data_IF_926583062055
#
_entry.id   IF_926583062055
#
_cell.length_a   1.000
_cell.length_b   1.000
_cell.length_c   1.000
_cell.angle_alpha   90.00
_cell.angle_beta   90.00
_cell.angle_gamma   90.00
#
_symmetry.space_group_name_H-M   'P 1'
#
loop_
_entity.id
_entity.type
_entity.pdbx_description
1 polymer ?
#
# COMPACT_ATOMS: atom_id res chain seq x y z
N UNK A 1 42.16 -12.43 -7.69
CA UNK A 1 41.87 -12.54 -8.83
C UNK A 1 41.77 -13.86 -9.06
N UNK A 2 40.66 -14.62 -8.74
CA UNK A 2 40.26 -16.26 -9.39
C UNK A 2 38.85 -16.63 -9.80
N UNK A 3 38.72 -15.90 -11.22
CA UNK A 3 37.98 -16.51 -12.14
C UNK A 3 37.00 -17.80 -12.00
N UNK A 4 35.97 -18.40 -11.98
CA UNK A 4 35.66 -19.91 -11.57
C UNK A 4 34.86 -19.40 -12.90
N UNK A 5 34.77 -20.58 -13.84
CA UNK A 5 34.12 -20.79 -14.84
C UNK A 5 32.69 -21.35 -14.94
N UNK A 6 31.49 -20.50 -15.64
CA UNK A 6 30.03 -21.37 -15.24
C UNK A 6 30.15 -22.94 -16.39
N UNK A 7 29.32 -24.16 -15.45
CA UNK A 7 28.87 -24.72 -15.76
C UNK A 7 27.37 -24.49 -16.71
N UNK A 8 27.51 -25.06 -18.09
CA UNK A 8 26.49 -24.87 -18.53
C UNK A 8 25.47 -25.97 -18.69
N UNK A 9 23.82 -26.08 -18.72
CA UNK A 9 22.90 -26.19 -18.68
C UNK A 9 22.92 -27.58 -19.82
N UNK A 10 22.57 -28.69 -19.04
CA UNK A 10 21.79 -29.73 -20.41
C UNK A 10 20.35 -29.64 -19.98
N UNK A 11 19.71 -29.79 -21.05
CA UNK A 11 18.27 -30.03 -21.67
C UNK A 11 18.31 -30.97 -22.33
N UNK A 12 17.57 -31.97 -21.24
CA UNK A 12 16.57 -33.31 -22.18
C UNK A 12 15.48 -32.87 -22.85
N UNK A 13 15.15 -33.32 -24.27
CA UNK A 13 13.73 -33.51 -24.47
C UNK A 13 13.14 -35.06 -24.08
N UNK A 14 11.88 -35.41 -23.37
CA UNK A 14 11.10 -35.86 -23.64
C UNK A 14 9.88 -35.87 -24.38
N UNK A 15 9.55 -36.34 -25.23
CA UNK A 15 8.34 -36.63 -25.87
C UNK A 15 7.15 -36.89 -25.53
N UNK A 16 5.81 -35.74 -26.07
CA UNK A 16 4.52 -36.37 -26.32
C UNK A 16 3.78 -37.66 -25.46
N UNK A 17 2.70 -37.23 -24.73
CA UNK A 17 1.49 -37.99 -24.87
C UNK A 17 0.32 -37.15 -25.16
N UNK A 18 -0.60 -37.28 -26.49
CA UNK A 18 -1.67 -36.97 -27.02
C UNK A 18 -2.75 -38.26 -25.76
N UNK A 19 -3.57 -37.28 -25.34
CA UNK A 19 -5.01 -37.87 -25.03
C UNK A 19 -6.44 -36.67 -25.68
N UNK A 20 -6.83 -37.19 -26.24
CA UNK A 20 -8.08 -36.65 -26.70
C UNK A 20 -9.02 -37.03 -25.60
N UNK A 21 -10.07 -36.24 -25.39
CA UNK A 21 -11.06 -36.34 -24.99
C UNK A 21 -11.78 -34.38 -24.66
N UNK A 22 -13.23 -34.19 -25.74
CA UNK A 22 -14.34 -34.81 -25.74
C UNK A 22 -14.94 -33.71 -24.59
N UNK A 23 -15.76 -32.78 -26.08
CA UNK A 23 -16.90 -32.53 -25.24
C UNK A 23 -17.49 -31.61 -23.99
N UNK A 24 -17.55 -30.60 -23.96
CA UNK A 24 -18.56 -29.67 -23.67
C UNK A 24 -18.18 -28.03 -23.48
N UNK A 25 -18.93 -27.15 -24.31
CA UNK A 25 -19.06 -25.93 -24.46
C UNK A 25 -20.38 -25.86 -23.29
N UNK A 26 -19.49 -25.09 -22.41
CA UNK A 26 -20.91 -24.55 -21.24
C UNK A 26 -20.21 -23.28 -21.26
N UNK A 27 -20.60 -22.33 -22.14
CA UNK A 27 -19.94 -20.81 -21.54
C UNK A 27 -21.29 -20.11 -20.35
N UNK A 28 -20.39 -20.13 -19.43
CA UNK A 28 -20.82 -19.24 -18.08
C UNK A 28 -20.54 -18.24 -18.45
N UNK A 29 -21.24 -17.34 -19.44
CA UNK A 29 -21.11 -16.01 -19.40
C UNK A 29 -21.62 -15.38 -18.00
N UNK A 30 -20.85 -15.10 -16.65
CA UNK A 30 -21.34 -14.68 -15.85
C UNK A 30 -21.27 -12.80 -16.33
N UNK A 31 -22.57 -12.52 -16.76
CA UNK A 31 -23.00 -11.41 -16.79
C UNK A 31 -22.74 -10.54 -15.38
N UNK A 32 -21.51 -10.05 -15.05
CA UNK A 32 -20.96 -8.99 -13.82
C UNK A 32 -22.13 -7.57 -14.41
N UNK A 33 -23.32 -7.47 -14.01
CA UNK A 33 -23.56 -6.07 -13.86
C UNK A 33 -22.95 -5.56 -12.79
N UNK A 34 -22.28 -4.33 -13.49
CA UNK A 34 -21.82 -3.25 -12.20
C UNK A 34 -23.05 -2.84 -12.40
N UNK A 35 -23.21 -2.38 -10.74
CA UNK A 35 -24.50 -1.16 -10.78
C UNK A 35 -23.53 0.39 -11.05
N UNK A 36 -23.85 0.52 -11.88
CA UNK A 36 -23.66 2.34 -12.46
C UNK A 36 -23.34 3.10 -11.19
N UNK A 37 -22.85 3.35 -10.80
CA UNK A 37 -22.98 4.57 -9.72
C UNK A 37 -23.03 5.64 -10.46
N UNK A 38 -24.24 6.02 -10.79
CA UNK A 38 -24.70 7.29 -11.01
C UNK A 38 -24.40 8.34 -9.80
N UNK A 39 -23.14 9.31 -10.02
CA UNK A 39 -22.53 10.07 -8.93
C UNK A 39 -24.27 11.20 -8.99
N UNK A 40 -24.83 11.02 -8.22
CA UNK A 40 -25.60 12.44 -8.20
C UNK A 40 -25.07 13.83 -7.84
N UNK A 41 -24.78 14.83 -8.83
CA UNK A 41 -24.34 15.66 -7.82
C UNK A 41 -24.86 16.46 -7.79
N UNK A 42 -25.37 16.58 -6.43
CA UNK A 42 -25.70 17.39 -5.13
C UNK A 42 -26.09 18.58 -5.59
N UNK A 43 -26.97 19.08 -5.89
CA UNK A 43 -26.78 20.90 -6.25
C UNK A 43 -26.87 21.31 -4.77
N UNK A 44 -25.48 22.43 -4.52
CA UNK A 44 -25.67 23.20 -3.33
C UNK A 44 -26.56 23.55 -3.04
N UNK A 45 -27.66 23.83 -1.71
CA UNK A 45 -28.77 24.39 -1.61
C UNK A 45 -28.30 25.78 -1.50
N UNK A 46 -28.38 26.70 -3.07
CA UNK A 46 -28.82 27.85 -2.77
C UNK A 46 -29.91 28.47 -1.55
N UNK A 47 -29.01 29.11 -0.81
CA UNK A 47 -29.75 29.57 0.66
C UNK A 47 -31.05 30.43 0.20
N UNK A 48 -32.24 29.97 0.79
CA UNK A 48 -33.33 30.56 1.21
C UNK A 48 -33.16 32.25 1.54
N UNK A 49 -33.80 32.97 0.96
CA UNK A 49 -33.50 34.18 0.45
C UNK A 49 -34.86 34.53 1.72
N UNK A 50 -35.01 34.43 2.43
CA UNK A 50 -35.83 35.03 3.76
C UNK A 50 -36.63 36.31 3.04
N UNK A 51 -37.66 36.48 2.22
CA UNK A 51 -38.19 37.75 2.06
C UNK A 51 -39.16 37.84 3.18
N UNK A 52 -38.80 38.94 4.04
CA UNK A 52 -39.34 39.05 4.91
C UNK A 52 -39.65 40.31 4.81
N UNK A 53 -41.56 40.42 5.03
CA UNK A 53 -41.96 41.43 4.78
C UNK A 53 -41.67 42.98 5.57
N UNK A 54 -41.28 43.92 4.96
CA UNK A 54 -41.04 45.20 5.89
C UNK A 54 -42.24 45.65 6.41
N UNK A 55 -41.60 46.18 8.06
CA UNK A 55 -42.53 47.27 8.46
C UNK A 55 -42.09 48.11 7.62
N UNK A 56 -43.75 49.05 7.50
CA UNK A 56 -43.21 50.62 7.58
C UNK A 56 -43.09 51.32 8.51
N UNK A 57 -42.19 51.98 8.21
CA UNK A 57 -41.50 53.53 9.39
C UNK A 57 -40.51 53.21 10.21
N UNK A 58 -39.41 53.36 9.15
CA UNK A 58 -38.62 54.25 10.66
C UNK A 58 -37.12 55.24 9.81
N UNK A 59 -37.56 56.32 10.59
CA UNK A 59 -37.24 57.88 9.63
C UNK A 59 -35.59 57.72 9.37
N UNK A 60 -35.25 58.51 7.96
CA UNK A 60 -34.18 58.36 6.94
C UNK A 60 -33.24 59.38 8.22
N UNK A 61 -32.39 58.40 8.97
CA UNK A 61 -31.44 58.98 9.08
C UNK A 61 -30.51 59.50 8.09
N UNK A 62 -29.83 60.81 7.93
CA UNK A 62 -28.65 60.95 7.06
C UNK A 62 -27.72 60.13 7.27
N UNK A 63 -27.43 58.71 6.65
CA UNK A 63 -25.63 58.50 6.90
C UNK A 63 -25.38 59.11 6.45
N UNK A 64 -24.37 59.95 7.34
CA UNK A 64 -22.86 60.80 6.86
C UNK A 64 -22.16 59.96 6.01
N UNK A 65 -21.43 60.31 5.14
CA UNK A 65 -20.88 59.64 4.49
C UNK A 65 -19.78 58.13 5.09
N UNK A 66 -20.61 57.19 4.48
CA UNK A 66 -20.23 55.24 5.26
C UNK A 66 -18.80 54.98 4.94
N UNK A 67 -18.05 55.70 6.66
CA UNK A 67 -16.42 55.24 5.92
C UNK A 67 -16.65 53.67 5.85
N UNK A 68 -16.58 53.13 4.98
CA UNK A 68 -16.00 51.90 4.22
C UNK A 68 -14.92 51.40 5.44
N UNK A 69 -14.82 50.37 6.36
CA UNK A 69 -14.33 50.15 7.15
C UNK A 69 -12.53 49.64 6.22
N UNK A 70 -11.59 50.04 6.02
CA UNK A 70 -10.49 49.54 5.45
C UNK A 70 -9.98 48.13 5.22
N UNK A 71 -9.75 47.71 4.35
CA UNK A 71 -9.76 46.19 4.42
C UNK A 71 -8.53 45.42 4.95
N UNK A 72 -8.59 44.53 6.06
CA UNK A 72 -7.79 43.80 7.19
C UNK A 72 -6.67 43.57 6.37
N UNK A 73 -6.15 43.94 6.21
CA UNK A 73 -4.70 43.00 5.77
C UNK A 73 -3.93 42.26 6.74
N UNK A 74 -3.36 41.33 6.32
CA UNK A 74 -2.78 40.33 7.23
C UNK A 74 -0.98 40.61 6.80
N UNK A 75 -0.30 40.85 7.63
CA UNK A 75 1.52 41.47 7.76
C UNK A 75 2.22 40.15 6.80
N UNK A 76 1.74 38.88 6.98
CA UNK A 76 3.03 38.03 6.68
C UNK A 76 3.63 38.18 5.37
N UNK A 77 3.02 39.17 4.51
CA UNK A 77 3.34 39.13 3.20
C UNK A 77 4.28 39.95 2.98
N UNK A 78 3.64 41.28 3.58
CA UNK A 78 4.77 42.32 3.90
C UNK A 78 6.27 42.55 3.86
N UNK A 79 6.74 41.45 4.21
CA UNK A 79 8.30 41.41 4.50
C UNK A 79 8.99 40.20 4.05
N UNK A 80 8.71 40.18 2.31
CA UNK A 80 9.21 38.78 1.81
C UNK A 80 10.65 39.05 1.27
N UNK A 81 11.45 40.48 1.67
CA UNK A 81 12.31 40.84 1.07
C UNK A 81 13.54 39.70 0.88
N UNK A 82 13.49 38.18 1.58
CA UNK A 82 14.47 37.52 1.15
C UNK A 82 13.99 36.77 -0.05
N UNK A 83 15.32 36.48 -0.70
CA UNK A 83 15.32 35.63 -1.96
C UNK A 83 14.42 34.31 -1.57
N UNK A 84 13.58 33.77 -2.90
CA UNK A 84 12.94 32.53 -2.85
C UNK A 84 14.24 31.81 -1.89
N UNK A 85 13.97 30.61 -1.51
CA UNK A 85 14.57 29.53 -1.77
C UNK A 85 14.47 28.42 -2.74
N UNK A 86 15.65 27.93 -3.33
CA UNK A 86 15.99 27.32 -4.72
C UNK A 86 15.37 25.87 -4.17
N UNK A 87 14.60 25.25 -4.95
CA UNK A 87 14.14 23.51 -4.78
C UNK A 87 15.46 22.91 -4.63
N UNK A 88 16.01 21.91 -4.38
CA UNK A 88 17.29 21.42 -3.95
C UNK A 88 16.69 20.44 -5.82
N UNK A 89 17.95 20.26 -6.70
CA UNK A 89 17.67 19.35 -7.70
C UNK A 89 16.70 17.98 -7.71
N UNK A 90 15.85 18.01 -8.62
CA UNK A 90 15.40 16.70 -8.91
C UNK A 90 16.57 15.82 -8.83
N UNK A 91 16.10 14.60 -8.14
CA UNK A 91 16.99 13.50 -8.12
C UNK A 91 15.87 12.59 -9.10
N UNK A 92 16.28 11.73 -9.60
CA UNK A 92 15.63 10.56 -10.79
C UNK A 92 15.34 9.25 -9.41
N UNK A 93 15.79 9.20 -8.68
CA UNK A 93 15.93 8.44 -7.88
C UNK A 93 15.79 8.39 -6.14
N UNK A 94 15.40 8.21 -4.73
CA UNK A 94 16.21 8.42 -3.70
C UNK A 94 16.30 6.69 -3.03
N UNK A 95 17.35 6.62 -2.80
CA UNK A 95 17.77 4.87 -2.32
C UNK A 95 16.70 4.54 -0.88
N UNK A 96 15.60 3.52 -1.51
CA UNK A 96 14.88 3.06 0.07
C UNK A 96 15.23 2.01 0.19
N UNK A 97 15.70 1.19 1.59
CA UNK A 97 15.98 0.08 1.85
C UNK A 97 14.39 -0.37 1.93
N UNK A 98 15.01 -2.29 1.12
CA UNK A 98 14.24 -2.88 1.17
C UNK A 98 12.97 -3.47 1.99
N UNK A 99 13.45 -3.45 3.38
CA UNK A 99 12.51 -3.35 4.71
C UNK A 99 12.09 -1.80 4.88
N UNK A 100 11.44 -1.13 4.17
CA UNK A 100 10.85 0.26 4.12
C UNK A 100 9.24 -0.11 4.48
N UNK A 101 8.97 -1.06 3.92
CA UNK A 101 7.32 -1.54 4.07
C UNK A 101 7.05 -2.47 5.49
N UNK A 102 8.53 -2.77 6.42
CA UNK A 102 7.77 -3.63 7.24
C UNK A 102 8.63 -5.02 6.53
N UNK A 103 8.32 -5.52 5.59
CA UNK A 103 7.99 -6.59 5.29
C UNK A 103 9.51 -7.56 4.81
N UNK A 104 9.64 -9.17 5.14
CA UNK A 104 10.89 -9.35 4.34
C UNK A 104 9.97 -10.14 3.22
N UNK A 105 10.23 -9.74 2.29
CA UNK A 105 10.04 -10.07 0.39
C UNK A 105 10.81 -11.20 0.14
N UNK A 106 11.90 -11.98 0.99
CA UNK A 106 12.28 -13.19 1.42
C UNK A 106 11.57 -14.31 0.96
N UNK A 107 10.48 -14.22 1.69
CA UNK A 107 9.58 -15.48 1.95
C UNK A 107 8.38 -15.12 1.44
N UNK A 108 7.67 -16.29 0.79
CA UNK A 108 6.11 -16.25 0.12
C UNK A 108 6.06 -16.13 -0.51
N UNK A 109 5.29 -16.06 -1.61
CA UNK A 109 5.02 -15.10 -2.87
C UNK A 109 4.78 -13.75 -2.67
N UNK A 110 4.20 -12.91 -3.78
CA UNK A 110 4.54 -11.54 -4.04
C UNK A 110 3.41 -10.40 -2.95
N UNK A 111 2.12 -11.62 -2.43
CA UNK A 111 1.45 -11.05 -1.85
C UNK A 111 1.66 -11.05 -0.59
N UNK A 112 2.54 -12.07 0.06
CA UNK A 112 2.67 -12.23 1.69
C UNK A 112 3.83 -11.21 2.15
N UNK A 113 3.85 -10.79 3.53
CA UNK A 113 4.13 -9.81 4.11
C UNK A 113 4.60 -10.44 5.22
N UNK A 114 5.77 -11.25 5.61
CA UNK A 114 6.73 -11.27 6.28
C UNK A 114 6.96 -10.28 7.12
N UNK A 115 6.60 -10.32 8.86
CA UNK A 115 7.08 -9.05 9.64
C UNK A 115 8.82 -9.46 9.46
N UNK A 116 9.15 -7.68 9.26
CA UNK A 116 10.84 -7.83 9.26
C UNK A 116 11.10 -8.16 10.40
N UNK A 117 10.49 -7.89 11.78
CA UNK A 117 10.79 -7.47 13.14
C UNK A 117 10.13 -8.17 13.66
N UNK A 118 10.12 -9.25 14.38
CA UNK A 118 8.63 -10.03 15.21
C UNK A 118 8.75 -9.63 16.77
N UNK A 119 7.06 -9.31 16.91
CA UNK A 119 6.86 -8.69 18.37
C UNK A 119 7.73 -9.16 19.26
N UNK A 120 8.12 -8.26 20.40
CA UNK A 120 9.03 -9.36 21.34
C UNK A 120 8.65 -10.31 22.29
N UNK A 121 7.26 -10.06 22.06
CA UNK A 121 6.38 -11.92 22.74
C UNK A 121 6.48 -12.91 22.19
N UNK A 122 7.37 -12.79 20.93
CA UNK A 122 7.62 -13.79 20.15
C UNK A 122 8.85 -14.66 20.67
N UNK A 123 9.36 -14.06 21.36
CA UNK A 123 11.00 -14.09 22.14
C UNK A 123 11.75 -14.77 20.95
N UNK A 124 13.36 -15.60 21.02
CA UNK A 124 14.33 -16.07 20.31
C UNK A 124 14.32 -17.59 20.54
N UNK A 125 13.27 -18.12 20.70
CA UNK A 125 13.83 -19.92 21.22
C UNK A 125 13.48 -20.08 19.44
N UNK A 126 14.17 -21.32 19.15
CA UNK A 126 14.30 -21.53 17.56
C UNK A 126 12.70 -22.01 17.41
N UNK A 127 12.52 -21.72 16.53
CA UNK A 127 10.89 -21.75 15.57
C UNK A 127 10.03 -21.26 16.50
N UNK A 128 10.11 -20.47 17.30
CA UNK A 128 9.39 -18.95 17.78
C UNK A 128 8.72 -18.10 16.71
N UNK A 129 9.39 -17.85 15.71
CA UNK A 129 9.10 -16.76 14.49
C UNK A 129 8.04 -17.72 13.58
N UNK A 130 8.20 -19.11 13.52
CA UNK A 130 7.47 -19.51 12.53
C UNK A 130 5.79 -20.17 13.46
N UNK A 131 6.70 -20.67 14.71
CA UNK A 131 4.94 -20.63 15.75
C UNK A 131 3.92 -19.39 15.52
N UNK A 132 4.39 -18.09 15.69
CA UNK A 132 3.76 -17.20 15.43
C UNK A 132 3.42 -16.73 13.95
N UNK A 133 4.30 -17.23 13.40
CA UNK A 133 3.42 -17.13 11.38
C UNK A 133 2.23 -17.90 11.70
N UNK A 134 2.39 -19.51 12.02
CA UNK A 134 1.34 -20.18 12.07
C UNK A 134 0.19 -19.89 12.31
N UNK A 135 0.08 -19.36 14.00
CA UNK A 135 -0.48 -18.83 14.68
C UNK A 135 -1.68 -17.60 14.33
N UNK A 136 -0.94 -16.82 13.09
CA UNK A 136 -1.32 -15.98 12.10
C UNK A 136 -1.90 -16.42 11.22
N UNK A 137 -2.01 -17.31 10.95
CA UNK A 137 -2.85 -18.02 9.76
C UNK A 137 -1.78 -17.82 8.45
N UNK A 138 -0.41 -17.52 8.17
CA UNK A 138 0.46 -17.94 7.36
C UNK A 138 0.83 -18.98 6.90
N UNK A 139 0.85 -19.52 5.67
CA UNK A 139 0.94 -20.76 5.31
C UNK A 139 2.91 -21.43 5.29
N UNK A 140 3.37 -22.19 5.33
CA UNK A 140 4.58 -22.73 4.72
C UNK A 140 5.17 -21.86 3.36
N UNK A 141 5.98 -21.23 3.61
CA UNK A 141 6.54 -20.24 2.93
C UNK A 141 8.14 -20.28 2.15
N UNK A 142 7.85 -20.57 0.75
CA UNK A 142 8.87 -20.74 -0.19
C UNK A 142 9.86 -19.44 0.17
N UNK A 143 11.60 -19.99 0.30
CA UNK A 143 12.30 -19.07 0.91
C UNK A 143 13.23 -18.68 -0.84
N UNK A 144 13.03 -17.14 -0.71
CA UNK A 144 13.66 -16.56 -1.93
C UNK A 144 15.44 -15.93 -1.74
N UNK A 145 16.03 -16.40 -2.31
CA UNK A 145 17.58 -15.81 -1.81
C UNK A 145 18.21 -16.35 0.08
N UNK A 146 18.17 -14.99 0.65
CA UNK A 146 19.00 -15.24 1.97
C UNK A 146 17.56 -15.72 2.84
N UNK A 147 17.75 -16.46 3.79
CA UNK A 147 17.02 -16.65 4.73
C UNK A 147 17.52 -16.08 5.97
N UNK A 148 17.09 -14.63 6.08
CA UNK A 148 17.50 -13.46 7.08
C UNK A 148 16.66 -13.69 8.46
N UNK A 149 15.54 -14.64 8.53
CA UNK A 149 15.23 -14.60 9.55
C UNK A 149 15.18 -15.68 10.37
N UNK A 150 16.10 -16.49 9.95
CA UNK A 150 16.19 -18.03 10.25
C UNK A 150 14.93 -19.15 10.67
N UNK A 151 14.04 -18.60 9.66
CA UNK A 151 12.33 -19.29 9.69
C UNK A 151 12.51 -21.05 8.89
N UNK A 152 13.57 -20.93 7.90
CA UNK A 152 13.87 -22.31 7.45
C UNK A 152 15.54 -22.53 7.96
N UNK A 153 14.87 -23.53 9.00
CA UNK A 153 16.45 -24.19 10.31
C UNK A 153 17.02 -25.01 9.10
N UNK A 154 15.96 -26.15 8.51
CA UNK A 154 16.71 -26.58 7.96
C UNK A 154 17.32 -26.65 6.68
N UNK A 155 16.93 -25.86 5.60
CA UNK A 155 17.62 -25.35 4.64
C UNK A 155 17.07 -25.51 3.34
N UNK A 156 16.15 -26.10 3.45
CA UNK A 156 15.25 -27.08 2.12
C UNK A 156 14.70 -26.31 1.04
N UNK A 157 14.58 -24.79 1.52
CA UNK A 157 14.01 -23.98 0.84
C UNK A 157 13.02 -23.54 1.22
N UNK A 158 11.93 -23.90 2.03
CA UNK A 158 10.49 -23.98 2.81
C UNK A 158 10.55 -23.39 4.10
N UNK A 159 10.29 -22.48 4.72
CA UNK A 159 10.27 -21.70 5.77
C UNK A 159 9.09 -22.58 6.30
N UNK A 160 9.40 -22.68 7.61
CA UNK A 160 7.77 -22.76 8.78
C UNK A 160 7.10 -24.07 8.42
N UNK A 161 7.52 -24.80 7.55
CA UNK A 161 6.92 -26.40 7.63
C UNK A 161 6.99 -27.06 9.29
N UNK A 162 7.17 -28.51 8.40
CA UNK A 162 6.86 -28.95 10.04
C UNK A 162 8.54 -29.71 10.65
N UNK A 163 9.75 -29.28 10.15
CA UNK A 163 10.78 -28.93 10.04
C UNK A 163 11.24 -28.25 11.21
N UNK A 164 10.60 -26.68 10.58
CA UNK A 164 10.77 -25.37 11.18
C UNK A 164 10.32 -25.24 12.30
N UNK A 165 8.91 -25.43 12.65
CA UNK A 165 8.26 -24.70 13.26
C UNK A 165 8.58 -25.38 14.90
N UNK A 166 9.53 -25.82 15.33
CA UNK A 166 9.98 -26.72 16.52
C UNK A 166 9.07 -28.41 16.14
N UNK A 167 9.90 -29.20 15.48
CA UNK A 167 9.34 -30.29 15.97
C UNK A 167 9.89 -30.89 17.70
N UNK A 168 8.40 -30.81 18.27
CA UNK A 168 8.66 -30.90 19.70
C UNK A 168 9.32 -32.51 19.67
N UNK A 169 9.97 -32.48 19.78
CA UNK A 169 10.78 -34.03 20.49
C UNK A 169 11.28 -34.22 22.22
#
# INVERSE_FOLDING_TARGET
MTTRTPRRRAAGPLTVALAALGTAAAGLTLALTLPATTARSHPAPSGTVLTGAAPAGAAAQQQGPQQRPAPHVMDFAQGLDDPAKQPPPQADSTPVPATADGCDHAYGDINVCVPWTFPPAVGTAPGAGCRWLLAHGYPPLAVHGRDRLGLDTDHDGTACDHGDAGAAG
#
